data_IF_772482390558
#
_entry.id   IF_772482390558
#
_cell.length_a   1.000
_cell.length_b   1.000
_cell.length_c   1.000
_cell.angle_alpha   90.00
_cell.angle_beta   90.00
_cell.angle_gamma   90.00
#
_symmetry.space_group_name_H-M   'P 1'
#
loop_
_entity.id
_entity.type
_entity.pdbx_description
1 polymer ?
#
# COMPACT_ATOMS: atom_id res chain seq x y z
N UNK A 1 20.00 -20.73 -5.15
CA UNK A 1 20.09 -19.38 -5.20
C UNK A 1 21.22 -18.58 -4.96
N UNK A 2 22.46 -17.45 -5.68
CA UNK A 2 23.69 -17.58 -5.24
C UNK A 2 23.90 -16.72 -4.17
N UNK A 3 25.16 -16.40 -4.37
CA UNK A 3 25.66 -15.61 -2.97
C UNK A 3 25.01 -14.03 -2.98
N UNK A 4 24.92 -13.69 -3.96
CA UNK A 4 24.50 -12.01 -4.67
C UNK A 4 23.28 -12.26 -4.20
N UNK A 5 22.28 -12.94 -5.50
CA UNK A 5 21.17 -12.89 -4.90
C UNK A 5 20.54 -13.20 -3.38
N UNK A 6 21.29 -14.07 -2.61
CA UNK A 6 21.08 -13.94 -0.81
C UNK A 6 21.31 -12.76 -0.36
N UNK A 7 22.57 -11.91 -0.99
CA UNK A 7 22.80 -10.83 -0.13
C UNK A 7 21.80 -9.49 -0.57
N UNK A 8 21.43 -9.40 -1.55
CA UNK A 8 20.20 -8.43 -2.37
C UNK A 8 18.91 -8.49 -1.59
N UNK A 9 18.57 -10.16 -1.26
CA UNK A 9 17.56 -10.70 -0.76
C UNK A 9 17.11 -9.77 0.65
N UNK A 10 18.32 -10.47 1.14
CA UNK A 10 18.62 -9.63 2.94
C UNK A 10 18.50 -7.94 2.68
N UNK A 11 19.13 -7.29 1.10
CA UNK A 11 19.09 -6.00 1.60
C UNK A 11 17.50 -5.34 1.21
N UNK A 12 17.08 -6.38 0.39
CA UNK A 12 15.25 -5.40 -0.09
C UNK A 12 14.62 -5.96 1.02
N UNK A 13 14.52 -7.22 1.97
CA UNK A 13 13.92 -7.64 3.05
C UNK A 13 13.87 -6.85 4.62
N UNK A 14 15.57 -6.23 4.64
CA UNK A 14 15.90 -5.32 5.72
C UNK A 14 15.26 -3.99 4.99
N UNK A 15 15.68 -3.38 3.96
CA UNK A 15 15.18 -2.39 3.46
C UNK A 15 13.43 -2.05 3.79
N UNK A 16 12.19 -3.31 3.16
CA UNK A 16 11.42 -2.69 3.52
C UNK A 16 10.74 -2.87 4.86
N UNK A 17 11.38 -4.09 6.08
CA UNK A 17 11.65 -4.35 7.15
C UNK A 17 11.78 -2.96 7.91
N UNK A 18 13.25 -1.96 7.82
CA UNK A 18 13.13 -0.68 8.52
C UNK A 18 12.16 0.16 7.86
N UNK A 19 11.70 0.62 6.76
CA UNK A 19 10.82 1.75 5.84
C UNK A 19 9.55 1.55 6.69
N UNK A 20 9.35 -0.09 7.20
CA UNK A 20 8.01 -0.38 7.97
C UNK A 20 7.87 0.56 9.39
N UNK A 21 8.84 -0.56 10.02
CA UNK A 21 9.42 0.10 11.17
C UNK A 21 9.00 1.59 11.84
N UNK A 22 9.91 1.96 10.47
CA UNK A 22 10.25 4.22 10.66
C UNK A 22 8.54 4.47 10.54
N UNK A 23 8.19 3.79 9.61
CA UNK A 23 6.80 4.44 9.13
C UNK A 23 5.02 4.54 10.27
N UNK A 24 5.37 3.48 10.65
CA UNK A 24 4.13 2.81 11.93
C UNK A 24 4.63 2.90 12.94
N UNK A 25 5.92 4.26 13.31
CA UNK A 25 6.56 5.04 14.80
C UNK A 25 5.66 6.06 14.70
N UNK A 26 5.64 6.52 13.22
CA UNK A 26 5.13 7.91 13.50
C UNK A 26 3.84 8.13 12.84
N UNK A 27 3.68 7.86 12.13
CA UNK A 27 2.10 7.92 11.44
C UNK A 27 0.95 7.76 12.29
N UNK A 28 0.93 7.38 13.10
CA UNK A 28 -0.26 6.93 13.82
C UNK A 28 -0.13 8.25 14.99
N UNK A 29 1.23 8.62 15.92
CA UNK A 29 1.34 9.50 16.59
C UNK A 29 0.78 10.90 15.83
N UNK A 30 1.47 11.57 14.46
CA UNK A 30 1.14 12.32 13.52
C UNK A 30 -0.21 12.80 13.80
N UNK A 31 -1.09 12.17 13.14
CA UNK A 31 -2.60 11.89 12.79
C UNK A 31 -3.00 12.42 13.84
N UNK A 32 -2.80 11.31 14.84
CA UNK A 32 -3.43 11.84 16.64
C UNK A 32 -3.16 12.95 16.81
N UNK A 33 -1.75 13.32 16.82
CA UNK A 33 -1.34 14.47 17.54
C UNK A 33 -2.69 16.24 16.78
N UNK A 34 -2.56 15.85 15.22
CA UNK A 34 -2.90 16.56 14.34
C UNK A 34 -5.06 17.17 14.54
N UNK A 35 -5.13 15.59 14.71
CA UNK A 35 -6.60 15.43 14.90
C UNK A 35 -6.82 16.43 16.56
N UNK A 36 -5.67 16.19 17.67
CA UNK A 36 -6.31 16.93 18.33
C UNK A 36 -5.74 18.39 18.83
N UNK A 37 -5.19 19.14 17.89
CA UNK A 37 -4.57 20.00 18.43
C UNK A 37 -5.29 20.97 17.08
N UNK A 38 -5.45 20.08 15.17
CA UNK A 38 -5.75 21.62 14.71
C UNK A 38 -7.88 20.88 14.20
N UNK A 39 -7.27 20.15 13.22
CA UNK A 39 -8.62 19.43 13.00
C UNK A 39 -8.22 17.65 11.89
N UNK A 40 -9.24 16.77 11.96
CA UNK A 40 -9.30 15.31 11.36
C UNK A 40 -9.08 15.74 10.38
N UNK A 41 -9.63 16.76 9.22
CA UNK A 41 -9.28 17.28 8.07
C UNK A 41 -7.92 17.28 8.20
N UNK A 42 -7.62 18.08 8.48
CA UNK A 42 -5.99 18.84 8.45
C UNK A 42 -5.10 17.88 8.25
N UNK A 43 -5.38 16.31 9.31
CA UNK A 43 -4.54 15.12 9.21
C UNK A 43 -4.92 14.57 8.32
N UNK A 44 -6.31 14.12 7.61
CA UNK A 44 -6.05 14.23 6.43
C UNK A 44 -5.83 14.68 5.04
N UNK A 45 -5.04 15.68 5.47
CA UNK A 45 -4.90 16.82 4.05
C UNK A 45 -3.51 16.39 4.05
N UNK A 46 -2.76 16.30 5.20
CA UNK A 46 -1.35 15.91 5.73
C UNK A 46 -0.99 14.29 5.12
N UNK A 47 -1.69 13.57 5.14
CA UNK A 47 -1.82 12.07 4.93
C UNK A 47 -1.85 11.93 3.24
N UNK A 48 -2.92 12.97 2.56
CA UNK A 48 -3.46 12.85 1.05
C UNK A 48 -1.76 13.43 0.76
N UNK A 49 -0.93 14.06 1.12
CA UNK A 49 0.06 15.13 0.28
C UNK A 49 1.11 13.96 0.41
N UNK A 50 1.27 12.80 1.22
CA UNK A 50 2.07 11.76 1.05
C UNK A 50 1.43 10.99 -0.17
N UNK A 51 0.51 10.55 -0.35
CA UNK A 51 0.13 9.64 -1.54
C UNK A 51 0.62 10.87 -3.06
N UNK A 52 -0.35 11.95 -3.16
CA UNK A 52 0.07 12.94 -3.83
C UNK A 52 1.91 12.56 -4.32
N UNK A 53 2.49 12.78 -3.17
CA UNK A 53 4.05 12.29 -3.42
C UNK A 53 4.59 11.54 -4.28
N UNK A 54 3.73 10.12 -4.21
CA UNK A 54 3.57 8.52 -4.40
C UNK A 54 3.44 8.90 -5.69
N UNK A 55 1.90 9.42 -6.38
CA UNK A 55 1.61 9.27 -7.40
C UNK A 55 2.37 10.29 -8.14
N UNK A 56 3.07 11.00 -7.95
CA UNK A 56 4.18 12.31 -8.72
C UNK A 56 5.07 11.46 -9.35
N UNK A 57 5.67 10.71 -8.12
CA UNK A 57 6.97 10.12 -8.24
C UNK A 57 6.76 8.94 -9.87
N UNK A 58 5.51 8.24 -9.26
CA UNK A 58 5.26 7.19 -10.19
C UNK A 58 6.12 7.35 -11.34
N UNK A 59 5.41 9.00 -11.98
CA UNK A 59 5.91 9.31 -13.29
C UNK A 59 7.58 9.70 -13.91
N UNK A 60 8.43 9.83 -12.29
CA UNK A 60 10.08 9.87 -12.73
C UNK A 60 10.58 9.10 -12.37
N UNK A 61 9.67 8.04 -11.32
CA UNK A 61 11.16 6.60 -11.59
C UNK A 61 11.93 6.40 -12.14
N UNK A 62 10.94 5.63 -13.63
CA UNK A 62 11.84 5.12 -14.59
C UNK A 62 12.89 5.98 -15.38
N UNK A 63 12.62 7.15 -15.06
CA UNK A 63 13.92 8.56 -15.49
C UNK A 63 15.34 8.35 -14.59
N UNK A 64 14.45 8.43 -13.42
CA UNK A 64 15.40 8.32 -11.98
C UNK A 64 16.69 7.44 -12.05
N UNK A 65 15.48 5.70 -12.66
CA UNK A 65 16.33 4.64 -12.60
C UNK A 65 17.23 4.22 -13.31
N UNK A 66 16.76 4.90 -14.75
CA UNK A 66 17.81 4.95 -16.08
C UNK A 66 19.40 5.88 -15.69
N UNK A 67 19.37 6.76 -15.06
CA UNK A 67 20.03 7.64 -15.25
C UNK A 67 20.80 6.72 -13.75
N UNK A 68 20.50 6.37 -12.71
CA UNK A 68 20.98 6.81 -11.31
C UNK A 68 21.48 4.66 -10.54
N UNK A 69 20.67 3.69 -11.94
CA UNK A 69 20.23 2.35 -12.01
C UNK A 69 19.73 2.18 -9.94
N UNK A 70 19.05 1.18 -10.30
CA UNK A 70 17.80 0.74 -9.29
C UNK A 70 18.43 0.82 -7.99
N UNK A 71 19.75 0.75 -7.36
CA UNK A 71 19.98 1.19 -6.12
C UNK A 71 20.30 2.48 -6.05
N UNK A 72 20.82 3.30 -7.14
CA UNK A 72 20.31 5.08 -6.85
C UNK A 72 19.74 5.28 -6.61
N UNK A 73 18.30 5.05 -7.52
CA UNK A 73 16.84 5.63 -7.11
C UNK A 73 16.25 4.90 -5.54
N UNK A 74 16.51 3.79 -5.02
CA UNK A 74 16.06 3.36 -3.89
C UNK A 74 16.91 4.30 -2.70
N UNK A 75 18.41 4.06 -3.07
CA UNK A 75 19.08 4.96 -1.83
C UNK A 75 18.69 6.30 -1.90
N UNK A 76 18.70 7.34 -3.45
CA UNK A 76 18.09 8.56 -3.61
C UNK A 76 16.57 9.27 -2.58
N UNK A 77 15.98 8.26 -2.99
CA UNK A 77 14.20 8.16 -2.51
C UNK A 77 14.36 7.54 -1.00
N UNK A 78 14.94 6.60 -0.40
CA UNK A 78 15.10 6.72 0.98
C UNK A 78 15.54 8.03 1.72
N UNK A 79 16.75 8.35 1.49
CA UNK A 79 17.34 9.33 1.51
C UNK A 79 16.15 10.94 1.62
N UNK A 80 15.87 11.09 0.69
CA UNK A 80 14.77 11.82 0.67
C UNK A 80 13.91 12.12 2.09
N UNK A 81 12.81 10.10 2.00
CA UNK A 81 12.41 10.44 3.17
C UNK A 81 12.64 10.40 4.66
N UNK A 82 13.93 10.24 4.52
CA UNK A 82 14.77 10.23 5.56
C UNK A 82 15.05 11.95 6.39
N UNK A 83 15.10 12.71 5.21
CA UNK A 83 15.96 14.08 5.47
C UNK A 83 14.17 14.68 5.85
N UNK A 84 13.07 14.34 5.08
CA UNK A 84 11.87 14.96 5.10
C UNK A 84 11.16 14.68 6.39
N UNK A 85 11.59 13.80 7.23
CA UNK A 85 10.72 12.69 8.21
C UNK A 85 12.14 13.46 9.48
N UNK A 86 12.98 13.54 9.04
CA UNK A 86 14.06 14.63 10.17
C UNK A 86 12.98 16.47 10.67
N UNK A 87 12.99 16.34 9.68
CA UNK A 87 12.54 17.97 9.32
C UNK A 87 10.99 17.99 9.85
N UNK A 88 10.68 16.94 10.13
CA UNK A 88 8.97 17.06 10.25
C UNK A 88 8.90 17.13 11.90
N UNK A 89 10.34 16.41 12.53
CA UNK A 89 10.33 16.99 13.91
C UNK A 89 10.59 18.19 14.55
N UNK A 90 10.67 19.08 13.28
CA UNK A 90 11.44 20.45 13.71
C UNK A 90 10.26 21.50 13.19
N UNK A 91 9.37 21.12 12.25
CA UNK A 91 8.66 21.48 11.97
C UNK A 91 7.18 21.97 12.60
N UNK A 92 6.39 22.93 11.90
CA UNK A 92 5.20 23.35 12.62
C UNK A 92 4.31 23.95 11.95
N UNK A 93 3.11 23.73 12.24
CA UNK A 93 1.70 24.23 11.50
C UNK A 93 1.76 22.78 10.36
N UNK A 94 0.44 22.70 10.03
CA UNK A 94 -0.34 21.67 8.79
C UNK A 94 0.31 22.20 7.58
N UNK A 95 1.09 23.51 6.88
CA UNK A 95 1.30 23.97 6.16
C UNK A 95 2.92 22.86 5.54
N UNK A 96 3.60 23.09 7.01
CA UNK A 96 4.90 22.37 6.92
C UNK A 96 4.89 21.06 6.44
N UNK A 97 4.01 20.35 7.75
CA UNK A 97 4.03 19.00 7.80
C UNK A 97 3.46 18.45 6.17
N UNK A 98 2.72 19.19 5.61
CA UNK A 98 2.19 19.09 4.14
C UNK A 98 2.68 18.92 3.35
N UNK A 99 3.86 19.76 3.28
CA UNK A 99 4.80 20.09 2.03
C UNK A 99 5.96 18.78 2.39
N UNK A 100 6.10 18.30 3.66
CA UNK A 100 7.27 17.76 4.24
C UNK A 100 6.51 16.29 3.73
N UNK A 101 5.23 15.44 3.60
CA UNK A 101 4.69 14.38 3.68
C UNK A 101 4.64 14.31 1.88
N UNK A 102 4.77 15.41 1.37
CA UNK A 102 4.84 14.86 -0.15
C UNK A 102 6.28 14.78 -0.59
N UNK A 103 7.16 15.16 0.17
CA UNK A 103 8.49 14.33 0.32
C UNK A 103 8.81 13.36 0.51
N UNK A 104 8.49 13.33 1.89
CA UNK A 104 8.12 11.78 2.12
C UNK A 104 7.22 10.44 0.70
N UNK A 105 6.21 11.23 0.26
CA UNK A 105 5.25 10.55 -0.63
C UNK A 105 6.22 10.59 -1.91
N UNK A 106 6.92 11.17 -1.87
CA UNK A 106 8.21 11.14 -3.40
C UNK A 106 8.93 10.44 -3.15
N UNK A 107 10.06 10.13 -2.13
CA UNK A 107 10.73 9.72 -1.57
C UNK A 107 10.59 8.12 -1.69
N UNK A 108 9.49 7.62 -0.76
CA UNK A 108 8.71 6.39 -0.66
C UNK A 108 8.61 6.10 -2.14
N UNK A 109 7.75 7.08 -3.10
CA UNK A 109 6.97 6.63 -4.43
C UNK A 109 8.61 6.40 -5.63
N UNK A 110 9.68 6.55 -4.73
CA UNK A 110 10.83 6.23 -5.57
C UNK A 110 11.89 5.00 -5.10
N UNK A 111 11.83 4.32 -3.99
CA UNK A 111 12.18 4.05 -3.32
C UNK A 111 11.45 2.37 -3.15
N UNK A 112 10.00 2.24 -2.81
CA UNK A 112 9.34 1.20 -3.09
C UNK A 112 9.47 0.17 -4.47
N UNK A 113 9.10 1.38 -5.78
CA UNK A 113 9.10 0.26 -6.95
C UNK A 113 11.09 -0.40 -7.25
N UNK A 114 11.52 0.44 -6.82
CA UNK A 114 12.68 0.00 -6.96
C UNK A 114 13.24 -1.50 -6.12
N UNK A 115 12.98 -1.32 -5.46
CA UNK A 115 12.83 -2.79 -3.91
C UNK A 115 11.98 -3.54 -4.53
N UNK A 116 10.65 -3.54 -5.48
CA UNK A 116 10.03 -4.97 -6.55
C UNK A 116 10.97 -5.32 -7.26
N UNK A 117 11.22 -3.90 -8.32
CA UNK A 117 12.21 -4.32 -9.42
C UNK A 117 13.10 -5.30 -9.10
N UNK A 118 13.81 -5.16 -8.23
CA UNK A 118 15.01 -6.53 -7.70
C UNK A 118 14.48 -7.44 -7.52
N UNK A 119 13.26 -7.71 -6.52
CA UNK A 119 12.23 -9.03 -6.81
C UNK A 119 12.00 -9.50 -8.42
N UNK A 120 11.84 -8.91 -8.80
CA UNK A 120 11.17 -9.26 -9.86
C UNK A 120 12.52 -9.68 -11.46
N UNK A 121 13.59 -9.29 -10.96
CA UNK A 121 14.73 -9.65 -11.31
C UNK A 121 15.39 -10.96 -10.81
N UNK A 122 14.97 -11.72 -9.96
CA UNK A 122 14.59 -12.68 -9.57
C UNK A 122 14.28 -14.13 -10.66
N UNK A 123 15.13 -15.26 -10.88
CA UNK A 123 14.80 -16.36 -11.38
C UNK A 123 13.26 -16.76 -11.22
N UNK A 124 12.22 -17.33 -12.39
CA UNK A 124 11.02 -17.92 -12.13
C UNK A 124 10.70 -18.72 -10.66
N UNK A 125 11.60 -19.06 -10.41
CA UNK A 125 11.63 -20.72 -9.58
C UNK A 125 11.55 -19.91 -8.04
N UNK A 126 12.79 -19.17 -8.22
CA UNK A 126 13.21 -18.30 -6.77
C UNK A 126 12.16 -16.93 -6.35
N UNK A 127 11.45 -16.41 -7.12
CA UNK A 127 10.68 -15.08 -7.50
C UNK A 127 9.43 -14.94 -6.27
N UNK A 128 8.50 -16.31 -6.38
CA UNK A 128 7.75 -16.60 -5.46
C UNK A 128 8.32 -16.64 -3.94
N UNK A 129 9.46 -16.83 -3.64
CA UNK A 129 9.81 -16.74 -2.27
C UNK A 129 10.40 -15.68 -1.90
N UNK A 130 10.99 -15.05 -3.22
CA UNK A 130 11.64 -13.59 -2.31
C UNK A 130 10.37 -12.59 -2.17
N UNK A 131 9.19 -12.26 -2.91
CA UNK A 131 8.10 -11.70 -3.01
C UNK A 131 7.73 -12.07 -1.36
N UNK A 132 7.21 -13.48 -1.15
CA UNK A 132 6.51 -13.90 0.01
C UNK A 132 7.75 -13.58 1.39
N UNK A 133 8.77 -13.70 1.31
CA UNK A 133 9.60 -12.90 2.53
C UNK A 133 9.87 -11.17 2.53
N UNK A 134 9.66 -10.82 1.40
CA UNK A 134 9.80 -9.00 1.27
C UNK A 134 8.11 -9.36 2.09
N UNK A 135 7.27 -9.45 1.63
CA UNK A 135 5.80 -9.27 2.48
C UNK A 135 5.68 -9.43 3.95
N UNK A 136 6.83 -11.08 4.27
CA UNK A 136 6.67 -11.05 5.83
C UNK A 136 7.70 -10.22 6.23
N UNK A 137 8.79 -9.71 5.84
CA UNK A 137 9.30 -8.43 6.49
C UNK A 137 9.04 -7.37 6.92
N UNK A 138 8.01 -6.97 5.78
CA UNK A 138 6.98 -5.88 5.77
C UNK A 138 5.74 -5.97 7.00
N UNK A 139 5.58 -6.77 6.73
CA UNK A 139 4.14 -7.10 8.08
C UNK A 139 5.08 -7.02 9.47
N UNK A 140 5.97 -7.82 9.36
CA UNK A 140 6.68 -8.30 10.46
C UNK A 140 7.51 -6.19 11.40
N UNK A 141 7.89 -5.84 10.20
CA UNK A 141 8.13 -4.43 10.48
C UNK A 141 7.09 -3.31 10.78
N UNK A 142 5.72 -3.71 10.69
CA UNK A 142 4.37 -2.75 10.11
C UNK A 142 3.77 -3.32 12.03
N UNK A 143 4.35 -4.59 12.46
CA UNK A 143 3.91 -5.06 13.65
C UNK A 143 4.72 -4.38 14.64
N UNK A 144 6.40 -4.67 14.68
CA UNK A 144 7.39 -3.29 15.50
C UNK A 144 7.42 -2.27 15.44
N UNK A 145 6.88 -1.88 14.39
CA UNK A 145 6.79 -0.05 13.85
C UNK A 145 5.75 0.54 15.06
N UNK A 146 4.50 -0.17 14.76
CA UNK A 146 3.23 -0.09 15.49
C UNK A 146 3.54 -0.15 17.43
N UNK A 147 4.24 -1.40 17.61
CA UNK A 147 4.50 -1.47 19.06
C UNK A 147 5.66 -0.53 19.64
N UNK A 148 6.63 -0.35 19.01
CA UNK A 148 7.59 1.05 18.92
C UNK A 148 6.71 2.67 19.06
N UNK A 149 6.12 2.76 18.25
CA UNK A 149 5.26 4.01 18.35
C UNK A 149 4.31 4.38 19.57
N UNK A 150 4.11 3.07 20.25
CA UNK A 150 3.22 2.73 21.12
C UNK A 150 4.10 3.19 22.60
N UNK A 151 5.32 2.61 22.31
CA UNK A 151 6.20 3.16 23.48
C UNK A 151 6.52 4.58 23.77
N UNK A 152 6.52 4.80 22.32
CA UNK A 152 7.32 6.36 22.30
C UNK A 152 5.96 7.49 21.86
N UNK A 153 4.86 7.11 22.20
CA UNK A 153 3.55 8.14 22.21
C UNK A 153 3.40 9.30 23.00
N UNK A 154 4.48 9.08 24.03
CA UNK A 154 4.70 10.26 25.02
C UNK A 154 5.72 10.94 25.06
N UNK A 155 6.43 10.91 24.09
CA UNK A 155 7.74 10.93 23.72
C UNK A 155 7.03 12.33 22.57
N UNK A 156 8.00 13.49 22.53
CA UNK A 156 7.87 14.66 21.86
C UNK A 156 8.21 14.50 20.31
N UNK A 157 7.56 15.44 19.77
CA UNK A 157 7.77 14.98 18.19
C UNK A 157 9.12 14.88 17.97
N UNK A 158 9.70 16.07 17.87
CA UNK A 158 11.48 16.06 18.05
C UNK A 158 12.18 14.62 18.25
N UNK A 159 12.31 14.26 19.04
CA UNK A 159 12.79 13.02 19.34
C UNK A 159 12.28 11.58 18.95
N UNK A 160 10.85 11.66 18.41
CA UNK A 160 10.20 10.54 17.90
C UNK A 160 10.73 10.35 16.54
N UNK A 161 10.59 11.63 15.72
CA UNK A 161 11.09 11.85 14.39
C UNK A 161 12.98 11.91 14.26
N UNK A 162 13.23 11.92 15.67
CA UNK A 162 15.38 11.43 15.35
C UNK A 162 15.26 10.12 15.22
N UNK A 163 14.50 9.43 16.20
CA UNK A 163 14.77 8.17 16.00
C UNK A 163 14.10 7.24 14.47
N UNK A 164 13.20 7.76 14.01
CA UNK A 164 12.90 7.16 12.70
C UNK A 164 13.80 7.56 11.42
N UNK A 165 14.21 8.60 11.85
CA UNK A 165 15.60 8.96 11.01
C UNK A 165 16.58 8.07 11.23
N UNK A 166 17.02 7.76 12.56
CA UNK A 166 17.85 6.94 12.41
C UNK A 166 17.87 5.19 11.70
N UNK A 167 16.41 4.99 11.89
CA UNK A 167 16.04 3.94 11.19
C UNK A 167 15.98 4.22 9.28
N UNK A 168 15.91 5.29 9.01
CA UNK A 168 15.49 5.12 7.66
C UNK A 168 17.46 5.41 7.19
N UNK A 169 17.95 6.10 8.24
CA UNK A 169 19.65 5.61 7.78
C UNK A 169 20.15 4.61 7.66
N UNK A 170 19.61 3.23 8.50
CA UNK A 170 19.82 1.97 8.42
C UNK A 170 19.44 1.72 7.16
N UNK A 171 18.01 1.97 6.60
CA UNK A 171 17.85 1.51 5.44
C UNK A 171 18.71 2.43 3.98
N UNK A 172 19.29 3.45 4.39
CA UNK A 172 20.36 3.30 3.25
C UNK A 172 21.42 3.28 3.57
N UNK A 173 22.14 2.97 4.52
CA UNK A 173 23.22 1.85 4.22
C UNK A 173 22.97 0.21 4.12
N UNK A 174 22.02 0.12 4.59
CA UNK A 174 21.47 -1.95 3.95
C UNK A 174 21.15 -1.73 2.26
N UNK A 175 20.44 -0.38 1.63
CA UNK A 175 20.48 -0.59 -0.01
C UNK A 175 21.37 -0.25 -0.18
N UNK A 176 22.98 0.40 0.32
CA UNK A 176 23.72 0.90 -0.41
C UNK A 176 25.08 -0.46 -0.06
N UNK A 177 24.85 -1.38 0.61
CA UNK A 177 25.77 -2.37 1.03
C UNK A 177 25.49 -3.83 0.09
N UNK A 178 23.64 -3.70 0.24
CA UNK A 178 23.47 -5.03 -0.12
C UNK A 178 22.66 -5.46 -1.27
N UNK A 179 22.23 -3.84 -2.16
CA UNK A 179 21.64 -3.87 -3.24
C UNK A 179 22.41 -4.06 -4.30
N UNK A 180 22.14 -4.82 -5.67
CA UNK A 180 22.99 -4.54 -6.69
C UNK A 180 22.28 -2.89 -7.53
N UNK A 181 23.18 -3.06 -8.23
CA UNK A 181 22.89 -1.44 -9.02
C UNK A 181 21.83 -1.59 -9.72
N UNK A 182 21.85 -2.72 -10.60
CA UNK A 182 20.97 -2.58 -11.71
C UNK A 182 20.23 -3.87 -11.84
N UNK A 183 19.59 -4.62 -11.17
CA UNK A 183 19.56 -6.35 -10.51
C UNK A 183 20.13 -7.24 -10.94
N UNK A 184 19.36 -8.66 -10.62
CA UNK A 184 19.88 -9.93 -11.48
C UNK A 184 19.43 -10.30 -13.48
N UNK A 185 18.81 -9.21 -14.05
CA UNK A 185 19.19 -9.44 -15.47
C UNK A 185 20.19 -9.35 -16.17
N UNK A 186 20.70 -10.55 -16.74
CA UNK A 186 21.40 -10.74 -18.24
C UNK A 186 21.29 -9.43 -18.70
N UNK A 187 21.92 -8.66 -18.75
CA UNK A 187 22.09 -7.33 -19.65
C UNK A 187 21.53 -7.23 -20.77
N UNK A 188 20.35 -7.82 -21.35
CA UNK A 188 19.90 -7.40 -22.27
C UNK A 188 20.64 -6.29 -22.80
N UNK A 189 21.72 -6.16 -23.88
CA UNK A 189 21.73 -5.43 -24.42
C UNK A 189 20.74 -3.76 -24.54
N UNK A 190 20.40 -3.15 -23.99
CA UNK A 190 19.46 -2.11 -24.27
C UNK A 190 19.82 -1.12 -25.35
N UNK A 191 19.29 -1.84 -26.99
CA UNK A 191 20.35 -0.78 -27.91
C UNK A 191 20.62 0.48 -27.26
N UNK A 192 21.54 0.80 -27.41
CA UNK A 192 22.15 2.80 -26.83
C UNK A 192 21.23 3.19 -26.89
N UNK A 193 20.48 4.04 -25.44
CA UNK A 193 20.04 4.92 -25.41
C UNK A 193 19.14 5.47 -26.26
N UNK A 194 17.78 4.31 -26.44
CA UNK A 194 16.36 5.48 -26.14
C UNK A 194 16.36 6.20 -24.77
N UNK A 195 16.33 7.74 -24.87
CA UNK A 195 16.59 8.32 -23.28
C UNK A 195 15.45 8.22 -22.72
N UNK A 196 15.05 7.24 -22.02
CA UNK A 196 14.16 7.34 -21.35
C UNK A 196 14.04 8.71 -20.71
N UNK A 197 12.68 9.10 -21.05
CA UNK A 197 12.43 11.11 -20.34
C UNK A 197 12.26 10.77 -19.03
N UNK A 198 12.90 11.86 -18.51
CA UNK A 198 12.47 11.80 -17.14
C UNK A 198 10.65 11.41 -16.68
N UNK A 199 9.99 12.29 -17.47
CA UNK A 199 8.54 11.87 -17.35
C UNK A 199 8.09 11.41 -18.29
N UNK A 200 7.62 10.20 -17.64
CA UNK A 200 6.68 9.16 -18.20
C UNK A 200 5.30 9.28 -18.47
N UNK A 201 4.34 8.58 -19.37
CA UNK A 201 2.88 8.92 -19.23
C UNK A 201 2.80 7.03 -19.46
N UNK A 202 3.16 6.16 -19.33
CA UNK A 202 3.30 5.42 -19.92
C UNK A 202 2.17 4.39 -18.43
N UNK A 203 2.18 4.89 -17.65
CA UNK A 203 1.14 4.41 -16.54
C UNK A 203 -0.41 4.12 -17.47
N UNK A 204 -0.38 5.72 -17.94
CA UNK A 204 -1.89 5.51 -18.78
C UNK A 204 -2.08 4.95 -19.81
N UNK A 205 -1.16 4.17 -20.24
CA UNK A 205 -1.57 3.25 -21.52
C UNK A 205 -2.18 1.81 -20.84
N UNK A 206 -1.83 1.68 -19.80
CA UNK A 206 -2.60 0.05 -19.21
C UNK A 206 -3.93 0.32 -18.85
N UNK A 207 -4.96 1.71 -18.83
CA UNK A 207 -5.94 2.04 -18.31
C UNK A 207 -6.85 1.37 -19.92
N UNK A 208 -6.39 1.53 -20.51
CA UNK A 208 -7.19 1.01 -22.24
C UNK A 208 -7.42 -0.70 -22.09
N UNK A 209 -7.23 -1.49 -20.98
CA UNK A 209 -7.48 -2.68 -21.16
C UNK A 209 -9.46 -2.82 -20.88
N UNK A 210 -9.87 -3.32 -21.83
CA UNK A 210 -11.12 -3.39 -22.36
C UNK A 210 -11.72 -4.12 -21.16
N UNK A 211 -12.77 -3.33 -20.17
CA UNK A 211 -13.41 -4.34 -19.59
C UNK A 211 -12.76 -4.57 -17.97
N UNK A 212 -11.32 -3.62 -17.84
CA UNK A 212 -10.69 -4.04 -16.49
C UNK A 212 -11.29 -2.60 -15.84
N UNK A 213 -11.96 -1.55 -16.52
CA UNK A 213 -11.82 -0.34 -15.64
C UNK A 213 -13.03 -0.66 -14.25
N UNK A 214 -13.80 -1.63 -14.14
CA UNK A 214 -14.65 -2.18 -12.65
C UNK A 214 -13.61 -2.41 -11.89
N UNK A 215 -12.44 -3.06 -12.19
CA UNK A 215 -12.08 -3.77 -11.06
C UNK A 215 -10.49 -2.58 -10.37
N UNK A 216 -10.29 -1.63 -11.45
CA UNK A 216 -9.29 -0.82 -11.01
C UNK A 216 -10.78 -0.04 -10.14
N UNK A 217 -11.57 0.85 -10.26
CA UNK A 217 -12.50 1.39 -9.57
C UNK A 217 -12.30 0.51 -7.82
N UNK A 218 -12.96 -0.81 -8.22
CA UNK A 218 -13.28 -1.59 -6.70
C UNK A 218 -12.02 -1.73 -6.11
N UNK A 219 -10.33 -1.55 -7.15
CA UNK A 219 -9.15 -1.45 -6.13
C UNK A 219 -9.27 -0.48 -5.39
N UNK A 220 -9.32 1.04 -5.90
CA UNK A 220 -9.70 2.30 -5.39
C UNK A 220 -10.33 2.51 -4.18
N UNK A 221 -11.43 1.94 -4.72
CA UNK A 221 -12.36 2.01 -2.93
C UNK A 221 -11.85 1.06 -1.93
N UNK A 222 -11.53 -0.53 -2.49
CA UNK A 222 -11.14 -1.06 -1.46
C UNK A 222 -9.66 0.10 -0.92
N UNK A 223 -8.96 0.68 -1.68
CA UNK A 223 -8.04 1.53 -0.71
C UNK A 223 -8.48 2.36 -0.30
N UNK A 224 -9.27 2.92 -0.60
CA UNK A 224 -10.18 4.00 0.07
C UNK A 224 -10.57 3.95 1.40
N UNK A 225 -11.11 2.77 1.68
CA UNK A 225 -11.35 2.52 3.02
C UNK A 225 -10.29 2.00 3.72
N UNK A 226 -9.53 1.18 3.23
CA UNK A 226 -8.22 0.85 3.84
C UNK A 226 -7.10 2.25 4.19
N UNK A 227 -6.83 3.11 3.55
CA UNK A 227 -6.08 4.27 4.22
C UNK A 227 -7.53 5.24 5.12
N UNK A 228 -8.88 5.01 4.87
CA UNK A 228 -10.14 5.50 5.76
C UNK A 228 -9.69 4.62 7.14
N UNK A 229 -9.06 4.13 7.01
CA UNK A 229 -8.91 2.93 8.73
C UNK A 229 -7.93 3.81 9.32
N UNK A 230 -6.83 3.61 8.31
CA UNK A 230 -5.33 4.23 8.82
C UNK A 230 -5.29 5.29 9.42
N UNK A 231 -5.98 6.13 8.63
CA UNK A 231 -6.20 7.55 9.39
C UNK A 231 -7.22 7.79 10.35
N UNK A 232 -8.03 7.53 10.14
CA UNK A 232 -9.54 7.36 10.90
C UNK A 232 -9.31 6.83 12.25
N UNK A 233 -8.72 5.76 12.32
CA UNK A 233 -8.46 5.06 13.97
C UNK A 233 -7.57 5.90 14.89
N UNK A 234 -6.67 6.52 14.36
CA UNK A 234 -5.73 6.99 15.61
C UNK A 234 -6.82 8.74 16.16
N UNK A 235 -7.33 9.26 15.08
CA UNK A 235 -8.41 10.02 15.74
C UNK A 235 -8.87 9.20 16.17
N UNK A 236 -9.84 8.05 15.81
CA UNK A 236 -10.96 7.81 17.08
C UNK A 236 -10.23 7.57 18.46
N UNK A 237 -9.10 6.94 18.32
CA UNK A 237 -8.33 6.75 19.86
C UNK A 237 -7.80 7.65 20.59
N UNK A 238 -7.37 8.97 20.00
CA UNK A 238 -7.55 10.16 20.41
C UNK A 238 -8.64 10.81 21.17
N UNK A 239 -9.98 10.80 20.30
CA UNK A 239 -11.32 11.72 20.50
C UNK A 239 -11.67 10.11 22.24
N UNK A 240 -12.07 9.21 22.13
CA UNK A 240 -12.80 8.01 22.56
C UNK A 240 -11.58 7.32 23.33
N UNK A 241 -11.07 6.96 23.21
CA UNK A 241 -10.12 5.92 23.83
C UNK A 241 -8.29 6.66 24.76
N UNK A 242 -8.57 8.07 24.34
CA UNK A 242 -6.92 8.86 25.33
C UNK A 242 -6.09 7.66 26.10
N UNK A 243 -6.82 6.40 26.79
CA UNK A 243 -5.94 5.82 27.60
C UNK A 243 -4.98 4.90 26.84
N UNK A 244 -5.06 4.79 25.96
CA UNK A 244 -4.82 3.76 24.80
C UNK A 244 -3.40 4.92 23.97
N UNK A 245 -2.41 3.79 23.72
CA UNK A 245 -2.14 4.53 22.74
C UNK A 245 -2.34 4.52 20.90
N UNK A 246 -2.18 5.81 20.57
CA UNK A 246 -2.94 5.56 18.87
C UNK A 246 -2.73 4.61 17.93
N UNK A 247 -1.06 4.38 18.32
CA UNK A 247 -0.69 2.74 17.50
C UNK A 247 -1.51 1.58 17.65
N UNK A 248 -1.85 1.80 19.26
CA UNK A 248 -2.34 -0.09 19.41
C UNK A 248 -3.15 -0.71 18.24
N UNK A 249 -4.44 -0.02 17.55
CA UNK A 249 -5.17 -0.85 16.81
C UNK A 249 -3.99 -1.34 15.19
N UNK A 250 -2.77 -0.75 15.32
CA UNK A 250 -1.95 -1.14 14.38
C UNK A 250 -1.08 -2.52 15.24
N UNK A 251 -0.38 -2.63 16.17
CA UNK A 251 0.40 -3.63 16.92
C UNK A 251 -1.06 -4.69 17.06
N UNK A 252 -2.22 -4.72 17.15
CA UNK A 252 -3.04 -5.72 17.38
C UNK A 252 -3.53 -6.39 15.81
N UNK A 253 -3.40 -5.26 14.62
CA UNK A 253 -3.78 -5.55 13.54
C UNK A 253 -2.58 -6.31 12.84
N UNK A 254 -1.62 -5.70 12.95
CA UNK A 254 -0.59 -6.31 12.40
C UNK A 254 -0.16 -7.67 12.69
N UNK A 255 -0.05 -8.09 14.23
CA UNK A 255 -0.12 -9.37 14.62
C UNK A 255 -1.33 -10.26 14.16
N UNK A 256 -2.25 -9.99 14.02
CA UNK A 256 -3.57 -10.91 13.90
C UNK A 256 -3.10 -11.15 11.95
N UNK A 257 -2.55 -9.97 11.31
CA UNK A 257 -2.18 -10.72 9.81
C UNK A 257 -1.07 -11.62 10.10
N UNK A 258 -0.64 -11.34 10.53
CA UNK A 258 1.55 -12.49 11.01
C UNK A 258 0.96 -13.46 11.13
N UNK A 259 -0.48 -13.49 11.83
CA UNK A 259 -0.91 -15.32 12.54
C UNK A 259 -1.49 -15.56 11.43
N UNK A 260 -2.67 -14.65 11.04
CA UNK A 260 -3.98 -15.46 10.52
C UNK A 260 -3.44 -15.81 8.65
N UNK A 261 -2.46 -14.70 8.15
CA UNK A 261 -2.65 -14.38 6.57
C UNK A 261 -2.44 -15.76 6.02
N UNK A 262 -1.53 -16.56 5.97
CA UNK A 262 -1.18 -17.95 5.52
C UNK A 262 -2.34 -19.21 5.91
N UNK A 263 -2.86 -19.39 7.14
CA UNK A 263 -3.97 -20.66 6.82
C UNK A 263 -4.88 -19.92 6.62
N UNK A 264 -5.56 -18.80 6.67
CA UNK A 264 -6.69 -18.35 6.01
C UNK A 264 -7.21 -18.31 4.62
N UNK A 265 -5.77 -17.13 4.49
CA UNK A 265 -5.87 -17.32 2.86
C UNK A 265 -5.95 -18.42 1.49
N UNK A 266 -5.15 -19.32 2.72
CA UNK A 266 -5.24 -20.80 1.60
C UNK A 266 -6.07 -21.53 1.72
N UNK A 267 -6.81 -21.68 3.07
CA UNK A 267 -8.53 -21.84 3.25
C UNK A 267 -9.09 -21.46 2.39
N UNK A 268 -9.46 -19.99 2.47
CA UNK A 268 -10.31 -19.80 1.46
C UNK A 268 -10.25 -19.69 0.26
N UNK A 269 -9.24 -19.45 -0.19
CA UNK A 269 -8.91 -19.61 -1.81
C UNK A 269 -8.96 -20.99 -2.27
N UNK A 270 -8.81 -22.37 -1.66
CA UNK A 270 -9.08 -23.31 -2.09
C UNK A 270 -10.96 -23.62 -2.36
N UNK A 271 -11.56 -23.27 -1.60
CA UNK A 271 -12.86 -23.36 -1.60
C UNK A 271 -13.88 -22.59 -2.11
N UNK A 272 -13.22 -21.28 -2.61
CA UNK A 272 -14.33 -20.09 -2.49
C UNK A 272 -13.50 -19.63 -4.21
N UNK A 273 -14.45 -19.24 -4.52
CA UNK A 273 -13.91 -18.20 -6.14
C UNK A 273 -13.38 -16.96 -5.91
N UNK A 274 -12.50 -16.48 -6.50
CA UNK A 274 -11.45 -15.56 -6.14
C UNK A 274 -12.79 -14.08 -5.47
N UNK A 275 -13.99 -13.79 -6.19
CA UNK A 275 -14.85 -12.40 -6.08
C UNK A 275 -15.48 -13.08 -4.51
N UNK A 276 -15.65 -14.54 -4.31
CA UNK A 276 -16.65 -14.21 -3.30
C UNK A 276 -15.50 -14.44 -1.94
N UNK A 277 -14.25 -14.78 -2.09
CA UNK A 277 -13.09 -14.50 -1.41
C UNK A 277 -12.73 -12.94 -0.97
N UNK A 278 -13.19 -12.02 -1.47
CA UNK A 278 -13.07 -10.41 -1.68
C UNK A 278 -14.22 -10.17 -1.06
N UNK A 279 -15.29 -10.52 -1.15
CA UNK A 279 -16.61 -10.51 -0.48
C UNK A 279 -16.48 -10.65 1.02
N UNK A 280 -15.77 -11.49 1.17
CA UNK A 280 -15.54 -12.44 2.75
C UNK A 280 -14.96 -11.21 3.35
N UNK A 281 -14.12 -10.79 2.69
CA UNK A 281 -12.89 -9.96 3.17
C UNK A 281 -13.19 -8.39 3.44
N UNK A 282 -14.39 -8.03 2.34
CA UNK A 282 -15.07 -6.49 2.31
C UNK A 282 -16.43 -6.78 3.59
N UNK A 283 -16.52 -7.97 4.03
CA UNK A 283 -17.89 -7.90 4.80
C UNK A 283 -17.35 -8.16 6.65
N UNK A 284 -15.86 -8.62 6.89
CA UNK A 284 -15.15 -8.63 7.08
C UNK A 284 -14.82 -7.04 8.18
N UNK A 285 -14.84 -6.00 6.94
CA UNK A 285 -14.25 -4.46 7.01
C UNK A 285 -15.85 -3.90 7.34
N UNK A 286 -16.71 -4.83 6.43
CA UNK A 286 -17.99 -3.64 7.29
C UNK A 286 -18.39 -4.12 8.80
N UNK A 287 -18.08 -5.56 9.09
CA UNK A 287 -18.11 -5.66 10.35
C UNK A 287 -16.89 -4.61 11.41
N UNK A 288 -15.94 -4.38 10.86
CA UNK A 288 -14.48 -3.66 11.44
C UNK A 288 -15.49 -1.97 11.99
N UNK A 289 -15.93 -1.39 10.64
CA UNK A 289 -15.96 -0.59 10.55
C UNK A 289 -17.54 0.05 11.62
N UNK A 290 -18.19 -0.91 11.32
CA UNK A 290 -19.99 -1.06 12.55
C UNK A 290 -19.25 -0.91 13.51
N UNK A 291 -17.92 -2.07 14.40
CA UNK A 291 -17.54 -2.09 15.52
C UNK A 291 -17.21 -0.51 16.14
N UNK A 292 -16.31 -0.31 14.94
CA UNK A 292 -15.50 1.07 15.11
C UNK A 292 -16.80 2.21 15.57
N UNK A 293 -18.33 2.17 14.84
CA UNK A 293 -19.26 3.49 14.81
C UNK A 293 -19.67 3.05 15.88
N UNK A 294 -20.03 1.37 16.56
CA UNK A 294 -21.34 1.39 17.56
C UNK A 294 -20.73 1.25 19.00
N UNK A 295 -19.79 1.28 18.92
CA UNK A 295 -18.69 1.20 20.48
C UNK A 295 -17.66 2.10 20.62
N UNK A 296 -16.96 3.23 21.96
CA UNK A 296 -15.89 3.43 22.20
C UNK A 296 -15.38 3.20 23.10
N UNK A 297 -15.81 1.17 23.80
CA UNK A 297 -14.85 1.22 24.39
C UNK A 297 -13.55 0.14 23.63
N UNK A 298 -13.08 -0.87 24.33
CA UNK A 298 -11.96 -1.87 24.40
C UNK A 298 -12.72 -3.00 23.54
N UNK A 299 -13.43 -3.34 24.08
CA UNK A 299 -13.83 -4.47 22.99
C UNK A 299 -14.12 -4.73 21.66
N UNK A 300 -15.06 -3.05 21.53
CA UNK A 300 -15.49 -3.03 20.21
C UNK A 300 -13.70 -2.19 19.12
N UNK A 301 -13.40 -1.73 19.77
CA UNK A 301 -11.60 -1.66 19.06
C UNK A 301 -11.34 -2.91 18.76
N UNK A 302 -11.15 -3.81 19.73
CA UNK A 302 -10.32 -5.05 19.54
C UNK A 302 -10.98 -5.82 18.40
N UNK A 303 -12.55 -5.83 18.69
CA UNK A 303 -13.39 -6.92 17.35
C UNK A 303 -13.06 -5.86 16.33
N UNK A 304 -13.38 -4.68 16.11
CA UNK A 304 -13.11 -3.79 14.49
C UNK A 304 -11.63 -4.67 14.36
N UNK A 305 -10.53 -4.27 15.21
CA UNK A 305 -9.02 -4.87 14.31
C UNK A 305 -8.84 -5.99 14.26
N UNK A 306 -9.56 -7.37 14.88
CA UNK A 306 -9.73 -8.55 14.62
C UNK A 306 -10.45 -8.48 13.10
N UNK A 307 -11.42 -7.74 12.88
CA UNK A 307 -11.83 -7.81 11.46
C UNK A 307 -11.80 -7.04 10.15
N UNK A 308 -11.01 -5.95 10.70
CA UNK A 308 -10.54 -5.30 9.23
C UNK A 308 -9.65 -5.89 8.99
N UNK A 309 -8.56 -6.76 9.02
CA UNK A 309 -7.54 -7.62 8.71
C UNK A 309 -8.21 -8.29 7.65
N UNK A 310 -8.92 -9.01 7.80
CA UNK A 310 -9.89 -10.03 6.95
C UNK A 310 -9.71 -8.53 5.57
N UNK A 311 -10.43 -7.86 5.29
CA UNK A 311 -10.13 -6.84 4.22
C UNK A 311 -8.57 -7.32 3.32
N UNK A 312 -7.66 -6.72 4.30
CA UNK A 312 -6.09 -7.29 3.52
C UNK A 312 -5.38 -8.96 3.06
N UNK A 313 -5.97 -9.72 3.98
CA UNK A 313 -5.38 -11.72 3.90
C UNK A 313 -6.20 -11.61 2.56
N UNK A 314 -7.82 -11.20 2.62
CA UNK A 314 -8.62 -11.70 1.48
C UNK A 314 -8.80 -11.10 0.30
N UNK A 315 -8.88 -10.02 0.41
CA UNK A 315 -9.17 -8.55 -0.48
C UNK A 315 -7.87 -9.16 -1.59
N UNK A 316 -6.67 -8.81 -1.47
CA UNK A 316 -5.53 -8.36 -1.84
C UNK A 316 -4.97 -9.20 -2.65
N UNK A 317 -4.39 -10.06 -1.92
CA UNK A 317 -4.42 -11.30 -2.98
C UNK A 317 -5.40 -11.98 -3.95
N UNK A 318 -6.54 -12.62 -3.24
CA UNK A 318 -7.63 -12.29 -4.57
C UNK A 318 -8.03 -11.57 -5.76
N UNK A 319 -7.43 -10.51 -5.56
CA UNK A 319 -7.66 -9.12 -6.42
C UNK A 319 -6.72 -9.50 -7.66
N UNK A 320 -5.66 -9.66 -7.18
CA UNK A 320 -4.23 -10.11 -7.81
C UNK A 320 -4.56 -11.54 -8.36
N UNK A 321 -4.88 -12.64 -8.18
CA UNK A 321 -5.20 -13.83 -9.04
C UNK A 321 -6.34 -13.45 -9.46
N UNK A 322 -7.07 -11.96 -9.26
CA UNK A 322 -8.30 -12.27 -10.39
C UNK A 322 -7.90 -11.34 -11.59
N UNK A 323 -7.41 -10.06 -11.88
CA UNK A 323 -6.78 -9.43 -12.31
C UNK A 323 -5.73 -10.37 -13.70
N UNK A 324 -4.62 -11.42 -12.45
CA UNK A 324 -3.66 -11.59 -14.12
C UNK A 324 -4.46 -13.29 -14.50
N UNK A 325 -6.08 -13.52 -14.20
CA UNK A 325 -6.56 -14.37 -14.83
C UNK A 325 -7.08 -13.50 -16.13
N UNK A 326 -8.38 -12.31 -16.10
CA UNK A 326 -8.60 -11.90 -16.56
C UNK A 326 -7.60 -10.94 -17.76
N UNK A 327 -6.22 -10.45 -17.62
CA UNK A 327 -6.00 -9.72 -18.44
C UNK A 327 -4.97 -10.31 -19.17
N UNK A 328 -4.44 -10.47 -20.26
CA UNK A 328 -3.48 -11.15 -21.06
C UNK A 328 -2.59 -10.80 -20.66
N UNK A 329 -1.18 -12.18 -20.94
CA UNK A 329 -0.16 -11.68 -20.29
C UNK A 329 1.21 -10.87 -21.09
N UNK A 330 0.45 -10.26 -22.07
CA UNK A 330 1.31 -9.10 -22.95
C UNK A 330 0.85 -8.10 -22.41
N UNK A 331 -0.36 -7.71 -21.76
CA UNK A 331 -1.20 -6.73 -21.09
C UNK A 331 -0.92 -6.28 -19.43
N UNK A 332 -0.65 -7.76 -18.70
CA UNK A 332 -0.72 -7.70 -17.80
C UNK A 332 0.16 -6.61 -17.13
N UNK A 333 1.11 -6.51 -17.33
CA UNK A 333 2.15 -5.00 -16.41
C UNK A 333 1.99 -3.85 -16.84
N UNK A 334 1.04 -3.95 -18.10
CA UNK A 334 0.79 -2.39 -17.89
C UNK A 334 -0.86 -2.36 -17.00
N UNK A 335 -1.52 -3.68 -17.00
CA UNK A 335 -2.42 -3.14 -15.70
C UNK A 335 -1.97 -2.77 -14.54
N UNK A 336 -0.89 -3.78 -14.24
CA UNK A 336 -0.26 -3.89 -12.46
C UNK A 336 -0.18 -2.43 -12.43
N UNK A 337 0.51 -1.49 -13.15
CA UNK A 337 0.75 0.13 -13.26
C UNK A 337 -0.60 0.51 -13.22
N UNK A 338 -1.83 0.18 -13.96
CA UNK A 338 -3.07 1.07 -13.97
C UNK A 338 -3.35 0.78 -12.50
N UNK A 339 -3.16 -0.65 -12.06
CA UNK A 339 -3.74 -0.94 -10.42
C UNK A 339 -2.96 0.20 -9.57
N UNK A 340 -1.37 0.20 -9.79
CA UNK A 340 -0.93 1.37 -8.53
C UNK A 340 -1.18 2.70 -8.28
N UNK A 341 -1.63 3.17 -9.97
CA UNK A 341 -2.33 4.57 -9.95
C UNK A 341 -3.51 4.50 -9.30
N UNK A 342 -4.33 3.34 -9.41
CA UNK A 342 -5.96 3.23 -8.65
C UNK A 342 -5.75 2.86 -7.24
N UNK A 343 -4.80 2.59 -6.85
CA UNK A 343 -4.61 2.57 -5.92
C UNK A 343 -3.93 3.55 -4.80
N UNK A 344 -3.57 4.69 -5.61
CA UNK A 344 -2.99 5.73 -5.11
C UNK A 344 -4.07 6.65 -5.05
N UNK A 345 -4.74 6.70 -6.09
CA UNK A 345 -5.65 7.85 -5.77
C UNK A 345 -6.84 7.69 -4.85
N UNK A 346 -7.26 6.04 -4.76
CA UNK A 346 -8.04 5.60 -3.19
C UNK A 346 -7.41 6.18 -2.26
N UNK A 347 -6.21 6.13 -1.87
CA UNK A 347 -5.62 6.56 -0.66
C UNK A 347 -5.42 7.69 -0.57
N UNK A 348 -5.70 8.69 -1.72
CA UNK A 348 -5.46 9.98 -1.45
C UNK A 348 -6.83 10.77 -1.32
N UNK A 349 -7.55 10.29 -1.69
CA UNK A 349 -9.25 10.25 -1.18
C UNK A 349 -9.78 9.93 -0.32
N UNK A 350 -9.02 8.98 -0.07
CA UNK A 350 -9.63 7.91 1.26
C UNK A 350 -9.27 9.24 2.36
N UNK A 351 -7.71 9.28 2.71
CA UNK A 351 -7.00 10.26 3.58
C UNK A 351 -8.32 11.22 3.57
N UNK A 352 -8.16 12.36 2.76
CA UNK A 352 -9.15 13.18 2.86
C UNK A 352 -9.84 13.29 3.08
N UNK A 353 -10.61 12.52 2.79
CA UNK A 353 -12.20 11.73 3.71
C UNK A 353 -11.95 11.52 4.59
N UNK A 354 -11.26 11.11 5.30
CA UNK A 354 -11.37 10.44 6.38
C UNK A 354 -11.31 11.29 7.88
N UNK A 355 -10.61 12.19 7.84
CA UNK A 355 -10.24 13.46 8.34
C UNK A 355 -11.78 14.36 7.60
N UNK A 356 -11.77 14.79 6.80
CA UNK A 356 -13.32 15.17 6.52
C UNK A 356 -14.73 14.94 6.79
N UNK A 357 -14.81 13.69 7.12
CA UNK A 357 -16.04 12.63 7.42
C UNK A 357 -15.48 12.65 9.14
N UNK A 358 -14.99 12.72 9.90
CA UNK A 358 -14.32 12.30 11.01
C UNK A 358 -14.73 13.67 11.61
N UNK A 359 -14.31 15.04 11.16
CA UNK A 359 -14.82 16.15 11.79
C UNK A 359 -16.47 16.28 11.33
N UNK A 360 -17.16 15.97 10.26
CA UNK A 360 -18.34 16.21 10.22
C UNK A 360 -19.22 15.68 11.12
N UNK A 361 -18.60 14.25 11.50
CA UNK A 361 -19.43 13.75 12.59
C UNK A 361 -19.61 13.94 13.82
N UNK A 362 -18.37 14.91 13.85
CA UNK A 362 -17.81 15.29 15.51
C UNK A 362 -18.80 16.37 15.37
N UNK A 363 -19.17 17.33 14.61
CA UNK A 363 -19.50 18.84 14.74
C UNK A 363 -21.41 18.26 14.55
N UNK A 364 -21.72 17.35 13.98
CA UNK A 364 -22.76 17.06 13.78
C UNK A 364 -23.78 16.04 15.25
N UNK A 365 -22.47 15.98 15.95
CA UNK A 365 -23.23 14.91 17.34
C UNK A 365 -23.01 13.74 16.96
N UNK A 366 -22.63 12.97 15.63
CA UNK A 366 -22.84 11.97 15.19
C UNK A 366 -21.70 11.10 15.95
N UNK A 367 -21.22 10.34 16.95
CA UNK A 367 -19.80 9.72 16.93
C UNK A 367 -20.42 8.46 16.72
N UNK A 368 -18.93 8.79 15.58
CA UNK A 368 -18.66 7.08 15.19
C UNK A 368 -19.24 7.52 13.53
N UNK A 369 -20.08 8.55 13.14
CA UNK A 369 -20.76 8.44 11.71
C UNK A 369 -19.78 8.24 10.54
N UNK A 370 -18.70 8.85 10.48
CA UNK A 370 -17.96 8.26 9.50
C UNK A 370 -17.42 7.17 9.42
N UNK A 371 -17.51 5.85 10.52
CA UNK A 371 -17.50 4.52 10.19
C UNK A 371 -18.48 4.05 9.54
N UNK A 372 -19.75 4.19 10.01
CA UNK A 372 -21.11 3.89 9.16
C UNK A 372 -20.72 4.16 7.58
N UNK A 373 -20.10 5.42 7.31
CA UNK A 373 -19.94 5.55 5.86
C UNK A 373 -19.05 4.80 5.23
N UNK A 374 -17.89 4.34 6.16
CA UNK A 374 -17.32 3.05 5.35
C UNK A 374 -17.57 1.68 5.52
N UNK A 375 -18.18 1.96 5.88
CA UNK A 375 -18.89 0.42 6.46
C UNK A 375 -20.04 -0.07 5.09
N UNK A 376 -21.24 1.05 4.96
CA UNK A 376 -21.96 0.68 3.90
C UNK A 376 -21.23 1.01 2.50
N UNK A 377 -19.94 1.53 2.63
CA UNK A 377 -19.60 1.48 1.24
C UNK A 377 -18.54 0.31 0.85
N UNK A 378 -18.62 -0.39 1.97
CA UNK A 378 -17.61 -1.82 2.25
C UNK A 378 -18.63 -2.63 1.73
N UNK A 379 -20.00 -2.71 2.36
CA UNK A 379 -20.64 -3.61 1.89
C UNK A 379 -21.45 -3.18 0.73
N UNK A 380 -21.47 -2.32 0.20
CA UNK A 380 -21.70 -2.20 -1.45
C UNK A 380 -20.46 -3.00 -1.86
N UNK A 381 -19.45 -2.51 -1.59
CA UNK A 381 -18.76 -3.39 -2.82
C UNK A 381 -18.27 -5.02 -2.25
N UNK A 382 -18.80 -5.69 -1.13
CA UNK A 382 -18.40 -6.85 -1.34
C UNK A 382 -19.70 -7.36 -1.95
N UNK A 383 -21.00 -6.60 -1.79
CA UNK A 383 -22.09 -6.71 -2.82
C UNK A 383 -21.67 -7.11 -4.03
N UNK A 384 -21.02 -6.19 -4.75
CA UNK A 384 -20.49 -6.05 -6.12
C UNK A 384 -19.40 -7.34 -6.04
N UNK A 385 -18.78 -7.35 -5.65
CA UNK A 385 -17.56 -8.71 -5.32
C UNK A 385 -18.24 -9.87 -6.08
N UNK A 386 -19.31 -10.27 -4.69
CA UNK A 386 -20.24 -11.54 -4.34
C UNK A 386 -20.89 -12.16 -5.94
N UNK A 387 -21.63 -10.71 -6.68
CA UNK A 387 -22.44 -10.65 -7.88
C UNK A 387 -21.45 -10.64 -9.09
N UNK A 388 -20.50 -10.37 -8.84
CA UNK A 388 -19.61 -10.57 -10.25
C UNK A 388 -19.62 -11.97 -10.48
N UNK A 389 -19.81 -11.93 -11.90
CA UNK A 389 -19.37 -13.89 -12.16
C UNK A 389 -18.55 -13.74 -12.87
N UNK A 390 -17.51 -14.97 -12.43
CA UNK A 390 -16.54 -15.06 -13.35
C UNK A 390 -16.77 -15.70 -14.78
N UNK A 391 -16.74 -14.31 -15.60
CA UNK A 391 -16.91 -14.83 -16.95
C UNK A 391 -15.36 -15.43 -17.55
N UNK A 392 -15.17 -16.29 -17.50
CA UNK A 392 -13.90 -16.92 -18.39
C UNK A 392 -13.48 -15.74 -19.40
N UNK A 393 -12.41 -15.49 -19.85
CA UNK A 393 -12.14 -14.99 -21.01
C UNK A 393 -12.74 -15.91 -22.06
N UNK A 394 -13.48 -15.06 -22.64
CA UNK A 394 -14.13 -15.43 -24.16
C UNK A 394 -12.92 -15.81 -24.79
N UNK A 395 -12.21 -17.15 -24.74
CA UNK A 395 -11.15 -17.05 -26.10
C UNK A 395 -11.22 -16.36 -27.50
N UNK A 396 -11.08 -15.27 -28.00
CA UNK A 396 -10.60 -15.02 -29.50
C UNK A 396 -10.69 -16.48 -30.29
N UNK A 397 -11.41 -16.89 -30.91
CA UNK A 397 -11.73 -18.19 -31.77
C UNK A 397 -10.34 -18.22 -32.16
N UNK A 398 -9.16 -18.53 -31.93
CA UNK A 398 -7.68 -18.48 -32.74
C UNK A 398 -7.79 -18.73 -34.15
N UNK A 399 -8.15 -17.24 -34.71
CA UNK A 399 -7.76 -17.25 -35.99
C UNK A 399 -7.40 -18.50 -36.87
N UNK A 400 -8.04 -19.12 -36.94
CA UNK A 400 -7.41 -20.72 -38.30
C UNK A 400 -6.13 -19.88 -38.75
N UNK A 401 -4.86 -20.77 -38.81
CA UNK A 401 -3.86 -20.21 -39.57
C UNK A 401 -3.98 -20.06 -40.86
N UNK A 402 -3.47 -19.10 -41.36
CA UNK A 402 -4.00 -18.32 -42.69
C UNK A 402 -3.27 -19.32 -44.03
N UNK A 403 -2.69 -20.50 -43.33
CA UNK A 403 -2.77 -21.84 -44.46
C UNK A 403 -3.70 -22.89 -44.63
N UNK A 404 -4.37 -23.13 -43.67
CA UNK A 404 -5.97 -23.35 -43.35
C UNK A 404 -7.00 -22.78 -44.23
N UNK A 405 -6.75 -21.70 -44.25
CA UNK A 405 -7.82 -20.91 -45.34
C UNK A 405 -6.91 -21.05 -47.24
N UNK A 406 -6.04 -21.04 -47.20
CA UNK A 406 -5.32 -21.10 -48.86
C UNK A 406 -5.78 -22.62 -48.94
N UNK A 407 -5.92 -23.40 -48.30
CA UNK A 407 -6.12 -25.42 -48.81
C UNK A 407 -7.48 -25.14 -48.98
N UNK A 408 -8.64 -24.50 -48.03
CA UNK A 408 -9.80 -24.70 -48.24
C UNK A 408 -10.51 -24.04 -49.81
N UNK A 409 -9.40 -22.99 -50.25
CA UNK A 409 -9.93 -22.16 -51.22
C UNK A 409 -8.93 -22.67 -52.88
N UNK A 410 -8.33 -23.62 -52.27
CA UNK A 410 -8.08 -24.06 -54.11
C UNK A 410 -8.30 -25.59 -54.31
#
# INVERSE_FOLDING_TARGET
>A
MTIERRRALIGVNAGIFLAHIGNFIWFPVLVASLGGTDSGFWAGVVMCMTYVGRLAATFFYEGVAARVGIRGAVFAGTATEAVALFLMGFGDGVAVYSVLALLIGLGSGTAFPGLKNILVSYPDDERPKAFSTFQMSAQVGLFGGALVGGLLADVDLRTLFSVVFAIFIGFCLASSAFIPRDGFGEATEKPAAERVPLFSTAVFKGIEVRGATRYFLLSAVFWFLSIGFMVGIPLHMEEYASGWAPSAPFWITGLSVLVLQYPLFKFMIKNLRPGAVMAVGLAGMTVAFTAFGAGRSVPWIVVGCLTVVLGEILFVPSFDIWVARKVPADRLAKAMGAMHFFRSAGNMIGSLLAGALFDLATSWDIPGGNWYVAAATAAVCGTICLLSRDETPTEEPETAPEEERAEAAA
#
